data_IF_528726354452
#
_entry.id   IF_528726354452
#
_cell.length_a   1.000
_cell.length_b   1.000
_cell.length_c   1.000
_cell.angle_alpha   90.00
_cell.angle_beta   90.00
_cell.angle_gamma   90.00
#
_symmetry.space_group_name_H-M   'P 1'
#
loop_
_entity.id
_entity.type
_entity.pdbx_description
1 polymer ?
#
# COMPACT_ATOMS: atom_id res chain seq x y z
N UNK A 1 -15.48 70.59 20.51
CA UNK A 1 -15.25 69.48 21.69
C UNK A 1 -14.40 68.26 21.85
N UNK A 2 -13.68 68.68 22.99
CA UNK A 2 -12.36 67.31 22.74
C UNK A 2 -12.85 66.26 23.60
N UNK A 3 -12.92 64.97 22.77
CA UNK A 3 -13.33 63.41 23.07
C UNK A 3 -12.53 63.29 24.42
N UNK A 4 -13.02 62.72 25.55
CA UNK A 4 -12.49 62.57 26.46
C UNK A 4 -12.58 61.11 26.34
N UNK A 5 -10.14 60.53 26.44
CA UNK A 5 -10.27 58.94 26.01
C UNK A 5 -9.80 58.83 27.35
N UNK A 6 -11.57 57.92 27.53
CA UNK A 6 -11.16 57.16 29.39
C UNK A 6 -10.05 56.34 29.41
N UNK A 7 -9.08 56.56 30.94
CA UNK A 7 -8.12 56.06 31.29
C UNK A 7 -8.65 54.67 31.18
N UNK A 8 -8.10 53.62 30.81
CA UNK A 8 -8.21 51.96 30.77
C UNK A 8 -8.10 51.64 32.46
N UNK A 9 -8.62 51.37 33.32
CA UNK A 9 -8.72 50.86 34.52
C UNK A 9 -7.91 49.29 34.67
N UNK A 10 -7.47 49.52 35.83
CA UNK A 10 -6.88 47.91 35.46
C UNK A 10 -7.76 46.30 35.38
N UNK A 11 -8.95 46.45 36.52
CA UNK A 11 -9.78 45.67 35.81
C UNK A 11 -10.16 45.26 34.40
N UNK A 12 -10.31 46.43 33.28
CA UNK A 12 -10.15 46.33 31.55
C UNK A 12 -9.28 45.73 31.37
N UNK A 13 -7.79 45.90 31.97
CA UNK A 13 -6.82 45.43 31.23
C UNK A 13 -6.36 43.26 31.76
N UNK A 14 -6.90 43.59 32.86
CA UNK A 14 -7.12 41.86 33.46
C UNK A 14 -8.02 41.13 32.20
N UNK A 15 -9.24 41.89 31.91
CA UNK A 15 -10.24 41.23 31.51
C UNK A 15 -9.59 40.78 29.81
N UNK A 16 -8.78 42.32 29.18
CA UNK A 16 -8.53 41.71 28.09
C UNK A 16 -7.38 41.10 28.20
N UNK A 17 -6.13 40.92 29.08
CA UNK A 17 -5.36 39.62 29.37
C UNK A 17 -5.97 38.68 28.93
N UNK A 18 -6.98 38.03 29.99
CA UNK A 18 -7.84 36.85 30.18
C UNK A 18 -8.35 36.33 28.49
N UNK A 19 -8.61 37.18 28.02
CA UNK A 19 -9.44 37.61 26.84
C UNK A 19 -8.42 36.69 25.48
N UNK A 20 -7.34 37.94 25.75
CA UNK A 20 -5.84 37.28 24.97
C UNK A 20 -5.67 35.81 25.02
N UNK A 21 -5.60 35.43 26.33
CA UNK A 21 -4.81 33.88 26.52
C UNK A 21 -6.45 32.96 26.11
N UNK A 22 -7.62 33.72 26.09
CA UNK A 22 -8.41 32.30 25.69
C UNK A 22 -8.47 32.53 24.61
N UNK A 23 -7.95 33.47 23.47
CA UNK A 23 -8.00 33.87 22.15
C UNK A 23 -6.82 32.79 21.89
N UNK A 24 -6.03 32.79 22.62
CA UNK A 24 -4.66 31.69 22.15
C UNK A 24 -5.07 30.27 22.08
N UNK A 25 -5.72 29.77 23.32
CA UNK A 25 -6.08 28.64 23.24
C UNK A 25 -7.24 28.14 22.67
N UNK A 26 -7.82 29.00 22.19
CA UNK A 26 -9.08 28.77 21.73
C UNK A 26 -7.99 28.23 19.55
N UNK A 27 -7.06 29.36 19.59
CA UNK A 27 -6.44 28.99 18.32
C UNK A 27 -5.88 27.19 17.86
N UNK A 28 -5.03 27.63 19.27
CA UNK A 28 -4.37 25.98 19.45
C UNK A 28 -5.46 25.15 19.30
N UNK A 29 -6.17 25.26 19.86
CA UNK A 29 -7.20 24.13 19.70
C UNK A 29 -8.02 23.74 18.50
N UNK A 30 -7.99 24.73 17.83
CA UNK A 30 -8.64 24.65 16.34
C UNK A 30 -7.69 24.17 15.45
N UNK A 31 -6.13 24.28 15.95
CA UNK A 31 -5.27 23.97 15.26
C UNK A 31 -5.09 22.35 15.34
N UNK A 32 -4.96 21.94 16.72
CA UNK A 32 -4.85 20.66 17.39
C UNK A 32 -5.86 19.83 16.56
N UNK A 33 -6.71 20.40 16.29
CA UNK A 33 -8.42 20.04 15.97
C UNK A 33 -8.70 19.49 14.55
N UNK A 34 -8.36 20.55 13.69
CA UNK A 34 -8.12 20.50 11.94
C UNK A 34 -6.93 19.48 12.00
N UNK A 35 -5.75 19.38 12.64
CA UNK A 35 -4.45 18.47 11.92
C UNK A 35 -5.34 16.90 12.74
N UNK A 36 -5.57 16.66 13.66
CA UNK A 36 -6.30 15.53 14.42
C UNK A 36 -7.24 15.32 13.33
N UNK A 37 -8.20 15.75 12.87
CA UNK A 37 -9.35 15.10 11.71
C UNK A 37 -9.26 15.11 10.45
N UNK A 38 -7.40 15.52 10.29
CA UNK A 38 -6.73 15.32 8.76
C UNK A 38 -5.92 14.10 8.72
N UNK A 39 -4.98 13.39 10.20
CA UNK A 39 -4.51 12.60 10.10
C UNK A 39 -5.82 10.97 10.49
N UNK A 40 -6.83 11.66 11.20
CA UNK A 40 -7.68 10.49 11.10
C UNK A 40 -8.37 10.40 9.42
N UNK A 41 -8.66 11.09 8.89
CA UNK A 41 -9.07 10.73 7.55
C UNK A 41 -7.89 9.78 7.01
N UNK A 42 -6.61 10.17 6.92
CA UNK A 42 -5.47 9.30 6.50
C UNK A 42 -5.50 8.21 6.50
N UNK A 43 -5.41 8.15 8.34
CA UNK A 43 -5.50 6.49 8.72
C UNK A 43 -6.41 5.71 8.26
N UNK A 44 -7.59 6.30 8.34
CA UNK A 44 -9.27 5.59 7.93
C UNK A 44 -9.10 4.71 6.27
N UNK A 45 -7.69 5.58 5.91
CA UNK A 45 -8.19 5.57 4.02
C UNK A 45 -7.79 3.55 3.85
N UNK A 46 -8.42 3.01 2.71
CA UNK A 46 -8.19 1.79 2.14
C UNK A 46 -7.11 1.15 2.29
N UNK A 47 -6.27 0.50 2.40
CA UNK A 47 -5.18 -0.27 2.38
C UNK A 47 -4.76 -2.27 2.46
N UNK A 48 -4.29 -2.76 1.39
CA UNK A 48 -4.30 -3.97 1.35
C UNK A 48 -3.16 -4.66 1.96
N UNK A 49 -3.75 -5.77 2.68
CA UNK A 49 -2.45 -6.56 3.40
C UNK A 49 -2.83 -8.07 3.42
N UNK A 50 -1.82 -8.93 3.30
CA UNK A 50 -2.28 -10.81 3.76
C UNK A 50 -2.59 -10.63 4.69
N UNK A 51 -4.03 -11.52 4.96
CA UNK A 51 -4.64 -12.52 5.52
C UNK A 51 -3.89 -13.45 6.30
N UNK A 52 -3.86 -13.97 5.24
CA UNK A 52 -2.99 -15.73 4.65
C UNK A 52 -1.68 -15.23 4.13
N UNK A 53 -0.71 -16.32 4.63
CA UNK A 53 0.44 -16.38 3.92
C UNK A 53 0.31 -16.91 2.53
N UNK A 54 1.16 -16.00 1.14
CA UNK A 54 0.44 -16.81 -0.15
C UNK A 54 0.27 -18.27 -0.17
N UNK A 55 -0.45 -18.88 -0.79
CA UNK A 55 -0.29 -20.25 -1.24
C UNK A 55 0.10 -20.50 -2.20
N UNK A 56 1.18 -21.74 -2.55
CA UNK A 56 1.69 -21.79 -3.60
C UNK A 56 1.39 -23.57 -3.94
N UNK A 57 1.00 -23.79 -5.46
CA UNK A 57 0.35 -24.91 -5.76
C UNK A 57 1.05 -25.43 -6.79
N UNK A 58 1.72 -26.68 -6.95
CA UNK A 58 2.68 -27.21 -7.89
C UNK A 58 2.46 -28.18 -8.53
N UNK A 59 0.86 -28.65 -9.13
CA UNK A 59 0.47 -29.93 -9.21
C UNK A 59 0.61 -29.96 -10.82
N UNK A 60 0.23 -29.29 -11.69
CA UNK A 60 0.42 -29.31 -13.16
C UNK A 60 1.15 -27.71 -13.66
N UNK A 61 0.76 -26.95 -12.97
CA UNK A 61 1.34 -25.66 -13.70
C UNK A 61 1.82 -25.23 -11.67
N UNK A 62 3.09 -23.55 -11.59
CA UNK A 62 3.34 -23.44 -10.75
C UNK A 62 1.96 -22.13 -10.44
N UNK A 63 1.24 -22.65 -9.24
CA UNK A 63 0.10 -21.40 -9.42
C UNK A 63 0.27 -20.80 -7.74
N UNK A 64 -0.17 -19.63 -7.59
CA UNK A 64 0.26 -18.72 -6.78
C UNK A 64 -1.04 -17.96 -6.08
N UNK A 65 -1.73 -18.30 -5.36
CA UNK A 65 -2.62 -17.27 -4.51
C UNK A 65 -2.14 -16.52 -3.70
N UNK A 66 -2.79 -14.61 -4.02
CA UNK A 66 -2.13 -13.71 -2.57
C UNK A 66 -4.07 -13.46 -2.29
N UNK A 67 -4.22 -13.62 -1.23
CA UNK A 67 -5.45 -13.33 -0.58
C UNK A 67 -5.41 -11.81 0.16
N UNK A 68 -5.46 -10.63 -0.58
CA UNK A 68 -5.77 -9.59 -0.01
C UNK A 68 -6.73 -9.06 0.86
N UNK A 69 -6.72 -8.45 1.73
CA UNK A 69 -7.69 -7.77 2.90
C UNK A 69 -7.50 -6.47 2.75
N UNK A 70 -8.86 -5.71 2.86
CA UNK A 70 -8.89 -4.27 3.20
C UNK A 70 -8.77 -4.13 4.53
N UNK A 71 -7.93 -3.24 5.01
CA UNK A 71 -7.63 -3.40 6.29
C UNK A 71 -8.24 -2.02 6.83
N UNK A 72 -8.35 -0.94 5.87
CA UNK A 72 -9.02 0.35 6.05
C UNK A 72 -10.17 0.50 6.73
N UNK A 73 -10.83 1.49 7.07
CA UNK A 73 -12.12 1.65 7.51
C UNK A 73 -12.80 1.85 6.15
N UNK A 74 -12.88 2.75 4.88
CA UNK A 74 -13.27 3.28 3.65
C UNK A 74 -13.38 1.80 2.85
N UNK A 75 -14.04 1.74 2.22
CA UNK A 75 -14.15 0.92 0.67
C UNK A 75 -13.02 1.11 -0.16
N UNK A 76 -12.53 0.37 -0.67
CA UNK A 76 -11.96 0.26 -1.80
C UNK A 76 -12.31 0.10 -3.47
N UNK A 77 -12.26 1.01 -4.48
CA UNK A 77 -12.82 0.53 -5.61
C UNK A 77 -12.15 0.80 -6.80
N UNK A 78 -12.61 -0.09 -7.77
CA UNK A 78 -11.72 0.02 -9.27
C UNK A 78 -10.33 -0.16 -8.65
N UNK A 79 -10.18 -1.59 -7.83
CA UNK A 79 -8.93 -1.76 -7.88
C UNK A 79 -8.31 -2.43 -9.13
N UNK A 80 -7.26 -2.23 -9.54
CA UNK A 80 -6.23 -3.08 -10.48
C UNK A 80 -5.39 -3.10 -10.20
N UNK A 81 -4.20 -5.02 -9.97
CA UNK A 81 -3.41 -4.99 -9.95
C UNK A 81 -2.30 -5.74 -10.87
N UNK A 82 -0.92 -4.84 -11.17
CA UNK A 82 -0.38 -5.61 -12.40
C UNK A 82 0.69 -6.62 -11.52
N UNK A 83 0.94 -7.76 -11.81
CA UNK A 83 2.06 -8.23 -11.60
C UNK A 83 3.10 -8.68 -12.20
N UNK A 84 4.39 -8.56 -12.20
CA UNK A 84 5.69 -9.48 -12.45
C UNK A 84 5.78 -10.31 -11.94
N UNK A 85 6.66 -11.21 -12.75
CA UNK A 85 7.78 -12.29 -12.09
C UNK A 85 8.76 -12.15 -12.62
N UNK A 86 10.11 -12.46 -12.10
CA UNK A 86 11.29 -12.63 -12.73
C UNK A 86 12.20 -13.63 -12.13
N UNK A 87 12.85 -14.00 -12.80
CA UNK A 87 14.28 -14.45 -12.27
C UNK A 87 14.94 -13.58 -11.28
N UNK A 88 15.59 -14.23 -10.24
CA UNK A 88 16.21 -13.58 -9.15
C UNK A 88 17.40 -13.27 -9.79
N UNK A 89 18.15 -13.69 -10.97
CA UNK A 89 19.34 -12.95 -11.46
C UNK A 89 19.29 -11.55 -11.97
N UNK A 90 17.74 -11.37 -12.88
CA UNK A 90 17.54 -10.35 -12.95
C UNK A 90 18.37 -9.75 -14.41
N UNK A 91 18.72 -11.06 -15.01
CA UNK A 91 19.12 -10.95 -16.62
C UNK A 91 18.26 -10.67 -17.89
N UNK A 92 16.97 -11.69 -17.58
CA UNK A 92 15.77 -11.85 -18.79
C UNK A 92 14.85 -10.57 -18.81
N UNK A 93 13.97 -11.57 -19.50
CA UNK A 93 12.71 -10.22 -19.26
C UNK A 93 11.84 -10.64 -18.03
N UNK A 94 10.44 -10.02 -17.59
CA UNK A 94 9.66 -11.30 -16.54
C UNK A 94 8.81 -12.24 -17.45
N UNK A 95 9.33 -13.59 -16.80
CA UNK A 95 8.81 -14.62 -17.53
C UNK A 95 6.29 -14.63 -17.33
N UNK A 96 6.15 -13.22 -16.22
CA UNK A 96 4.73 -13.15 -16.39
C UNK A 96 4.52 -11.43 -16.47
N UNK A 97 3.70 -11.53 -17.27
CA UNK A 97 2.99 -9.97 -16.97
C UNK A 97 1.96 -9.76 -16.73
N UNK A 98 1.22 -9.76 -15.84
CA UNK A 98 -0.28 -9.89 -16.17
C UNK A 98 -0.92 -8.43 -15.54
N UNK A 99 -2.39 -8.30 -15.81
CA UNK A 99 -3.18 -7.58 -14.81
C UNK A 99 -4.14 -8.16 -14.58
N UNK A 100 -5.00 -7.78 -13.36
CA UNK A 100 -6.15 -8.24 -12.37
C UNK A 100 -7.02 -6.93 -12.50
N UNK A 101 -8.29 -6.90 -12.75
CA UNK A 101 -9.00 -5.87 -12.29
C UNK A 101 -10.40 -6.56 -11.77
N UNK A 102 -10.99 -5.81 -10.02
CA UNK A 102 -11.75 -5.65 -9.48
C UNK A 102 -12.87 -4.77 -10.07
N UNK A 103 -14.49 -5.28 -10.89
CA UNK A 103 -15.26 -4.70 -10.61
C UNK A 103 -15.81 -4.02 -9.61
N UNK A 104 -16.03 -4.79 -8.78
CA UNK A 104 -16.78 -4.65 -7.54
C UNK A 104 -16.34 -3.42 -6.69
N UNK A 105 -16.94 -3.18 -5.60
CA UNK A 105 -16.27 -2.93 -4.31
C UNK A 105 -15.96 -3.55 -3.39
N UNK A 106 -14.71 -3.40 -3.14
CA UNK A 106 -13.72 -4.26 -1.46
C UNK A 106 -14.64 -3.35 -0.06
N UNK A 107 -15.16 -3.83 0.56
CA UNK A 107 -15.58 -3.12 1.64
C UNK A 107 -14.59 -3.37 2.91
N UNK A 108 -14.52 -2.74 4.00
CA UNK A 108 -13.95 -3.00 5.18
C UNK A 108 -13.39 -4.61 5.45
N UNK A 109 -12.47 -4.85 5.40
CA UNK A 109 -12.53 -6.52 6.07
C UNK A 109 -13.01 -7.45 5.46
N UNK A 110 -12.54 -7.50 4.03
CA UNK A 110 -13.61 -8.05 3.25
C UNK A 110 -11.76 -8.43 1.85
N UNK A 111 -11.74 -9.82 2.03
CA UNK A 111 -10.94 -10.81 0.80
C UNK A 111 -10.72 -10.69 -0.44
N UNK A 112 -10.24 -10.12 -0.74
CA UNK A 112 -10.39 -10.43 -2.37
C UNK A 112 -8.71 -11.34 -3.11
N UNK A 113 -9.23 -12.35 -3.83
CA UNK A 113 -8.20 -13.53 -3.88
C UNK A 113 -7.47 -12.38 -5.73
N UNK A 114 -5.93 -13.01 -5.62
CA UNK A 114 -5.27 -12.62 -7.03
C UNK A 114 -4.59 -14.16 -7.27
N UNK A 115 -5.35 -14.95 -8.06
CA UNK A 115 -4.38 -15.90 -8.59
C UNK A 115 -3.15 -15.70 -9.73
N UNK A 116 -2.26 -16.28 -9.62
CA UNK A 116 -1.31 -16.22 -10.68
C UNK A 116 -1.06 -17.14 -11.62
N UNK A 117 -0.87 -17.67 -13.16
CA UNK A 117 -0.69 -18.95 -12.73
C UNK A 117 1.05 -18.62 -13.81
N UNK A 118 1.78 -19.55 -13.48
CA UNK A 118 2.90 -19.64 -14.21
C UNK A 118 2.90 -20.35 -15.03
N UNK A 119 3.37 -20.30 -16.66
CA UNK A 119 3.37 -21.32 -18.18
C UNK A 119 4.03 -22.44 -17.47
N UNK A 120 3.89 -23.47 -17.46
CA UNK A 120 4.55 -24.77 -17.45
C UNK A 120 5.85 -24.89 -18.20
N UNK A 121 5.99 -24.21 -19.43
CA UNK A 121 6.68 -24.21 -20.30
C UNK A 121 8.00 -23.08 -19.97
N UNK A 122 7.77 -22.37 -19.13
CA UNK A 122 9.00 -21.15 -18.34
C UNK A 122 9.49 -22.08 -17.06
N UNK A 123 8.28 -23.02 -16.64
CA UNK A 123 9.02 -23.35 -15.39
C UNK A 123 8.62 -25.10 -15.62
N UNK A 124 9.21 -25.58 -15.26
CA UNK A 124 9.41 -27.33 -15.32
C UNK A 124 8.64 -27.83 -13.40
N UNK A 125 7.05 -27.89 -13.10
CA UNK A 125 6.70 -27.92 -12.08
C UNK A 125 7.45 -29.21 -11.21
N UNK A 126 7.68 -30.46 -12.48
CA UNK A 126 8.33 -31.44 -11.88
C UNK A 126 9.69 -31.59 -11.07
N UNK A 127 10.25 -30.57 -11.33
CA UNK A 127 11.55 -30.54 -10.81
C UNK A 127 11.87 -30.51 -9.83
N UNK A 128 12.92 -31.57 -9.40
CA UNK A 128 13.44 -31.44 -7.63
C UNK A 128 14.02 -29.85 -7.09
N UNK A 129 14.46 -29.41 -7.92
CA UNK A 129 15.16 -28.07 -7.46
C UNK A 129 14.49 -27.15 -8.58
N UNK A 130 13.90 -25.86 -8.10
CA UNK A 130 13.59 -24.93 -9.23
C UNK A 130 14.17 -23.32 -8.34
N UNK A 131 14.83 -22.72 -9.16
CA UNK A 131 15.39 -21.73 -8.83
C UNK A 131 14.39 -20.39 -8.28
N UNK A 132 15.09 -19.36 -7.44
CA UNK A 132 14.11 -18.16 -6.93
C UNK A 132 13.53 -17.47 -7.84
N UNK A 133 12.54 -16.45 -7.86
CA UNK A 133 11.96 -15.67 -8.65
C UNK A 133 11.39 -14.65 -7.53
N UNK A 134 11.15 -13.46 -8.23
CA UNK A 134 10.89 -12.09 -7.54
C UNK A 134 9.65 -11.60 -8.18
N UNK A 135 8.55 -11.56 -7.56
CA UNK A 135 7.65 -11.49 -7.83
C UNK A 135 7.31 -9.89 -6.86
N UNK A 136 6.37 -8.90 -8.03
CA UNK A 136 5.94 -7.38 -7.98
C UNK A 136 4.67 -7.14 -7.94
N UNK A 137 3.93 -7.15 -6.96
CA UNK A 137 2.38 -6.80 -7.25
C UNK A 137 2.45 -5.28 -6.83
N UNK A 138 2.00 -4.32 -7.81
CA UNK A 138 1.35 -2.96 -8.06
C UNK A 138 0.09 -3.47 -7.96
N UNK A 139 -0.90 -2.54 -6.97
CA UNK A 139 -1.84 -2.25 -6.87
C UNK A 139 -2.55 -1.14 -6.57
N UNK A 140 -3.29 -0.65 -7.32
CA UNK A 140 -4.25 0.90 -7.83
C UNK A 140 -5.42 0.39 -7.57
N UNK A 141 -5.90 1.41 -6.71
CA UNK A 141 -7.43 2.00 -6.01
C UNK A 141 -7.85 2.69 -5.59
N UNK A 142 -8.73 3.19 -5.62
CA UNK A 142 -9.30 4.43 -5.21
C UNK A 142 -10.46 4.47 -4.31
N UNK A 143 -10.47 5.51 -3.16
CA UNK A 143 -10.77 5.56 -2.47
C UNK A 143 -12.27 6.54 -2.60
N UNK A 144 -13.46 6.01 -2.92
CA UNK A 144 -14.68 6.75 -3.20
C UNK A 144 -15.24 7.91 -2.13
N UNK A 145 -14.47 7.53 -0.64
CA UNK A 145 -15.09 8.86 0.38
C UNK A 145 -14.34 9.93 0.09
N UNK A 146 -12.91 9.88 -0.13
CA UNK A 146 -11.49 10.86 -0.11
C UNK A 146 -11.77 10.91 -1.44
N UNK A 147 -12.27 10.93 -2.72
CA UNK A 147 -12.24 10.90 -3.92
C UNK A 147 -10.28 10.68 -4.66
N UNK A 148 -9.31 9.90 -3.45
CA UNK A 148 -8.14 10.00 -3.97
C UNK A 148 -8.13 8.41 -4.76
N UNK A 149 -6.91 8.29 -5.54
CA UNK A 149 -6.08 7.03 -6.19
C UNK A 149 -5.08 6.93 -4.98
N UNK A 150 -4.85 5.81 -4.52
CA UNK A 150 -3.56 5.27 -4.15
C UNK A 150 -2.85 4.28 -4.40
N UNK A 151 -1.49 4.22 -4.02
CA UNK A 151 -1.09 3.22 -5.25
C UNK A 151 -0.37 2.32 -4.31
N UNK A 152 0.10 0.82 -4.30
CA UNK A 152 0.63 0.18 -3.31
C UNK A 152 1.41 -0.93 -4.28
N UNK A 153 2.75 -0.88 -3.66
CA UNK A 153 3.32 -2.18 -4.36
C UNK A 153 4.23 -2.83 -3.42
N UNK A 154 3.57 -4.10 -3.18
CA UNK A 154 4.34 -5.76 -2.45
C UNK A 154 5.60 -6.05 -3.86
N UNK A 155 6.69 -6.23 -2.77
CA UNK A 155 7.79 -6.95 -3.14
C UNK A 155 7.96 -8.28 -2.71
N UNK A 156 7.65 -9.53 -3.13
CA UNK A 156 8.17 -10.84 -2.65
C UNK A 156 9.11 -11.94 -3.36
N UNK A 157 9.58 -12.51 -2.97
CA UNK A 157 10.84 -13.23 -3.34
C UNK A 157 10.13 -15.08 -2.99
N UNK A 158 9.83 -15.46 -4.27
CA UNK A 158 9.80 -16.86 -4.01
C UNK A 158 11.37 -17.73 -4.21
N UNK A 159 11.66 -18.68 -3.10
CA UNK A 159 13.12 -19.05 -3.04
C UNK A 159 12.84 -20.19 -4.01
N UNK A 160 11.88 -20.45 -4.51
CA UNK A 160 11.73 -21.99 -5.36
C UNK A 160 11.21 -23.26 -4.92
N UNK A 161 11.67 -24.18 -5.11
CA UNK A 161 11.44 -25.87 -4.35
C UNK A 161 13.17 -26.08 -4.37
N UNK A 162 13.14 -26.79 -3.33
CA UNK A 162 14.36 -27.40 -2.70
C UNK A 162 14.53 -28.84 -2.11
N UNK A 163 14.61 -29.71 -3.01
CA UNK A 163 14.75 -31.06 -2.61
C UNK A 163 13.65 -31.28 -2.19
N UNK A 164 12.66 -30.99 -3.78
CA UNK A 164 11.22 -31.28 -3.70
C UNK A 164 10.58 -30.73 -2.98
N UNK A 165 10.57 -30.15 -1.24
CA UNK A 165 9.94 -28.98 -1.00
C UNK A 165 10.11 -27.35 -1.43
N UNK A 166 8.83 -27.24 -1.71
CA UNK A 166 8.25 -25.61 -1.83
C UNK A 166 8.36 -24.90 -0.87
N UNK A 167 9.21 -24.23 -1.21
CA UNK A 167 9.63 -22.74 -0.40
C UNK A 167 8.35 -21.94 0.05
N UNK A 168 8.31 -21.35 0.96
CA UNK A 168 7.29 -20.13 1.23
C UNK A 168 7.45 -18.73 0.56
N UNK A 169 6.80 -18.00 0.56
CA UNK A 169 6.98 -16.54 -0.17
C UNK A 169 7.54 -15.89 1.15
N UNK A 170 8.77 -14.71 0.55
CA UNK A 170 8.88 -13.66 1.74
C UNK A 170 8.91 -12.83 1.10
N UNK A 171 8.98 -11.37 2.27
CA UNK A 171 9.28 -10.30 1.37
C UNK A 171 10.66 -10.05 1.07
N UNK A 172 10.72 -9.53 0.28
CA UNK A 172 12.39 -8.92 -0.38
C UNK A 172 12.81 -8.52 0.86
N UNK A 173 14.62 -8.38 1.05
CA UNK A 173 15.12 -7.85 1.57
C UNK A 173 15.21 -5.94 1.02
N UNK A 174 15.91 -4.97 1.70
CA UNK A 174 16.33 -4.09 1.22
C UNK A 174 16.68 -3.71 0.16
N UNK A 175 17.78 -4.57 -0.24
CA UNK A 175 18.93 -4.69 -0.87
C UNK A 175 18.25 -5.16 -2.28
N UNK A 176 17.66 -6.62 -2.12
CA UNK A 176 17.08 -6.97 -3.24
C UNK A 176 15.90 -6.40 -4.10
N UNK A 177 15.23 -5.50 -3.26
CA UNK A 177 13.92 -4.49 -3.59
C UNK A 177 14.81 -3.56 -4.01
N UNK A 178 15.89 -2.82 -4.39
CA UNK A 178 16.40 -1.54 -4.60
C UNK A 178 17.00 -1.89 -5.79
N UNK A 179 17.78 -3.39 -6.09
CA UNK A 179 18.59 -3.86 -7.64
C UNK A 179 16.86 -4.03 -8.79
N UNK A 180 15.89 -4.51 -7.66
CA UNK A 180 14.53 -4.72 -8.41
C UNK A 180 13.92 -3.42 -9.49
N UNK A 181 14.03 -2.50 -7.92
CA UNK A 181 13.40 -1.14 -8.73
C UNK A 181 14.25 -0.74 -9.41
N UNK A 182 15.50 -0.89 -9.62
CA UNK A 182 16.19 -0.26 -10.49
C UNK A 182 15.77 -1.44 -11.63
N UNK A 183 16.15 -1.97 -12.28
CA UNK A 183 15.86 -3.37 -13.25
C UNK A 183 14.19 -2.79 -13.69
N UNK A 184 13.20 -2.88 -13.01
CA UNK A 184 11.87 -2.29 -12.94
C UNK A 184 12.01 -0.96 -14.19
N UNK A 185 12.58 0.37 -13.89
CA UNK A 185 12.85 1.28 -13.81
C UNK A 185 13.58 1.77 -15.59
N UNK A 186 14.87 0.00 -15.27
CA UNK A 186 15.78 0.56 -16.69
C UNK A 186 15.13 0.26 -17.95
N UNK A 187 13.85 -0.82 -17.72
CA UNK A 187 13.26 -1.35 -18.72
C UNK A 187 11.70 -0.99 -19.12
N UNK A 188 11.22 0.10 -18.40
CA UNK A 188 9.89 1.00 -18.14
C UNK A 188 8.76 0.00 -18.05
N UNK A 189 9.65 -0.96 -17.27
CA UNK A 189 8.24 -2.44 -17.25
C UNK A 189 6.98 -2.10 -15.68
N UNK A 190 7.06 -1.00 -15.36
CA UNK A 190 5.72 -0.59 -14.07
C UNK A 190 6.39 1.29 -13.83
N UNK A 191 5.27 1.99 -13.94
CA UNK A 191 5.59 3.44 -13.27
C UNK A 191 5.68 3.14 -11.80
N UNK A 192 6.60 3.73 -11.25
CA UNK A 192 6.80 3.27 -10.08
C UNK A 192 7.11 4.95 -9.14
N UNK A 193 6.16 5.19 -8.11
CA UNK A 193 6.45 6.42 -7.63
C UNK A 193 7.91 6.96 -7.48
#
# INVERSE_FOLDING_TARGET
>A
MLKKIKKPTWSTFLVSGSTAVFAIISLISVFITINTWQTQREAARPYFSFKESPSIQLTHDVSFEFKFVNVGTHPATELTSKTLVFPENLQEQPILIDTYSVVNDIPRDTATSLLLHLDPSQLYPAAPDLDAYYIVISLDYRDPILKETYHQIIFLKWPGVNHGHVQPLIHMEAGEKTQVIQYIQNRDLLSLP
#
